data_IF_953145697590
#
_entry.id   IF_953145697590
#
_cell.length_a   1.000
_cell.length_b   1.000
_cell.length_c   1.000
_cell.angle_alpha   90.00
_cell.angle_beta   90.00
_cell.angle_gamma   90.00
#
_symmetry.space_group_name_H-M   'P 1'
#
loop_
_entity.id
_entity.type
_entity.pdbx_description
1 polymer ?
#
# COMPACT_ATOMS: atom_id res chain seq x y z
N UNK A 1 -8.18 34.95 6.03
CA UNK A 1 -8.79 33.39 5.68
C UNK A 1 -8.14 32.74 4.62
N UNK A 2 -6.85 33.41 3.72
CA UNK A 2 -5.85 31.86 3.25
C UNK A 2 -5.83 30.91 3.80
N UNK A 3 -4.88 31.99 4.90
CA UNK A 3 -3.99 30.60 6.01
C UNK A 3 -4.45 29.80 6.45
N UNK A 4 -6.17 30.05 7.01
CA UNK A 4 -6.87 29.33 7.29
C UNK A 4 -7.25 27.82 6.45
N UNK A 5 -7.30 28.23 5.35
CA UNK A 5 -7.88 27.19 3.77
C UNK A 5 -6.97 26.49 3.88
N UNK A 6 -5.28 26.74 3.91
CA UNK A 6 -3.72 26.22 3.59
C UNK A 6 -4.19 25.12 4.78
N UNK A 7 -4.39 25.54 6.18
CA UNK A 7 -3.97 24.64 7.31
C UNK A 7 -5.44 23.47 6.87
N UNK A 8 -6.69 23.65 6.75
CA UNK A 8 -7.34 22.64 6.36
C UNK A 8 -7.15 21.97 5.06
N UNK A 9 -6.73 22.23 4.17
CA UNK A 9 -6.18 21.28 3.21
C UNK A 9 -4.74 21.40 3.23
N UNK A 10 -4.06 21.16 4.21
CA UNK A 10 -2.98 20.68 4.71
C UNK A 10 -2.77 19.13 5.57
N UNK A 11 -4.25 19.53 6.43
CA UNK A 11 -4.87 18.99 7.54
C UNK A 11 -5.56 17.61 6.54
N UNK A 12 -6.21 17.62 5.31
CA UNK A 12 -6.94 16.84 4.30
C UNK A 12 -5.75 16.13 3.61
N UNK A 13 -4.88 16.77 3.33
CA UNK A 13 -3.55 16.24 2.62
C UNK A 13 -3.00 14.79 3.47
N UNK A 14 -2.90 15.38 4.91
CA UNK A 14 -1.80 14.42 5.47
C UNK A 14 -3.08 13.34 6.12
N UNK A 15 -4.58 13.31 6.23
CA UNK A 15 -5.35 12.25 6.27
C UNK A 15 -5.35 11.28 5.30
N UNK A 16 -5.34 12.60 3.79
CA UNK A 16 -5.15 11.30 2.83
C UNK A 16 -4.01 10.33 2.73
N UNK A 17 -2.85 11.14 3.14
CA UNK A 17 -1.54 10.19 3.02
C UNK A 17 -1.71 8.65 4.22
N UNK A 18 -1.93 9.48 5.42
CA UNK A 18 -2.19 8.30 6.08
C UNK A 18 -3.04 7.06 5.68
N UNK A 19 -4.28 7.67 5.35
CA UNK A 19 -5.44 6.56 5.02
C UNK A 19 -4.61 5.79 4.04
N UNK A 20 -4.14 6.03 3.26
CA UNK A 20 -3.65 5.28 1.82
C UNK A 20 -2.43 4.83 2.26
N UNK A 21 -1.30 5.01 2.98
CA UNK A 21 -0.79 3.91 3.81
C UNK A 21 -1.56 2.70 4.58
N UNK A 22 -2.48 3.05 5.08
CA UNK A 22 -3.32 1.99 5.87
C UNK A 22 -4.20 1.30 5.14
N UNK A 23 -4.49 1.63 3.87
CA UNK A 23 -4.90 0.69 2.92
C UNK A 23 -4.29 -0.18 2.28
N UNK A 24 -2.69 0.19 1.95
CA UNK A 24 -1.94 -0.70 1.43
C UNK A 24 -1.71 -1.50 2.11
N UNK A 25 -0.77 -1.16 3.28
CA UNK A 25 -0.80 -2.68 4.18
C UNK A 25 -1.57 -3.37 4.16
N UNK A 26 -3.36 -2.94 4.48
CA UNK A 26 -4.39 -3.66 4.01
C UNK A 26 -4.62 -4.90 2.19
N UNK A 27 -3.77 -4.29 1.29
CA UNK A 27 -4.02 -5.22 -0.03
C UNK A 27 -4.66 -4.27 -0.55
N UNK A 28 -5.22 -2.79 -0.25
CA UNK A 28 -6.30 -2.48 -1.06
C UNK A 28 -5.48 -0.99 -1.65
N UNK A 29 -6.04 -0.52 -2.46
CA UNK A 29 -5.33 -0.03 -3.80
C UNK A 29 -5.34 1.62 -2.95
N UNK A 30 -4.30 1.00 -1.98
CA UNK A 30 -4.32 2.82 -1.40
C UNK A 30 -3.31 3.63 -1.65
N UNK A 31 -2.46 3.42 -2.60
CA UNK A 31 -1.98 4.40 -3.29
C UNK A 31 -2.97 5.78 -4.50
N UNK A 32 -3.62 5.13 -4.52
CA UNK A 32 -4.65 6.56 -5.01
C UNK A 32 -5.25 7.68 -4.06
N UNK A 33 -4.79 7.23 -2.95
CA UNK A 33 -5.62 7.68 -1.70
C UNK A 33 -3.85 9.05 -1.62
N UNK A 34 -2.64 8.03 -1.92
CA UNK A 34 -1.30 8.69 -1.43
C UNK A 34 -1.36 10.07 -2.67
N UNK A 35 -1.75 9.42 -3.94
CA UNK A 35 -1.78 10.25 -4.93
C UNK A 35 -2.82 11.60 -4.78
N UNK A 36 -3.50 11.18 -4.16
CA UNK A 36 -4.92 12.45 -3.91
C UNK A 36 -3.93 13.49 -2.81
N UNK A 37 -3.65 12.64 -2.15
CA UNK A 37 -2.52 13.68 -1.19
C UNK A 37 -1.47 15.40 -1.33
N UNK A 38 -1.01 14.50 -2.84
CA UNK A 38 0.07 15.12 -3.82
C UNK A 38 -0.57 16.14 -4.70
N UNK A 39 -2.02 15.93 -5.11
CA UNK A 39 -2.25 16.62 -5.42
C UNK A 39 -2.87 17.96 -4.74
N UNK A 40 -3.48 17.20 -3.23
CA UNK A 40 -4.21 18.78 -2.44
C UNK A 40 -1.90 19.55 -2.15
N UNK A 41 -1.18 18.54 -1.92
CA UNK A 41 -0.40 19.33 -1.84
C UNK A 41 0.37 20.13 -2.75
N UNK A 42 0.08 20.06 -3.97
CA UNK A 42 0.02 20.81 -5.09
C UNK A 42 -0.50 21.58 -5.24
N UNK A 43 -1.74 21.67 -4.70
CA UNK A 43 -2.90 22.86 -4.66
C UNK A 43 -2.33 24.02 -3.75
N UNK A 44 -1.83 23.34 -2.48
CA UNK A 44 -1.32 24.44 -1.70
C UNK A 44 0.16 25.13 -1.86
N UNK A 45 0.66 24.71 -2.28
CA UNK A 45 1.83 25.43 -2.89
C UNK A 45 1.60 26.28 -4.35
N UNK A 46 0.25 25.89 -4.72
CA UNK A 46 0.25 26.35 -6.21
C UNK A 46 1.21 26.09 -7.33
N UNK A 47 1.07 24.93 -7.08
CA UNK A 47 2.43 24.13 -8.20
C UNK A 47 3.45 24.57 -8.69
N UNK A 48 4.49 25.38 -7.49
CA UNK A 48 5.80 26.20 -7.21
C UNK A 48 6.64 24.47 -7.54
N UNK A 49 6.47 23.87 -6.09
CA UNK A 49 7.25 22.49 -5.57
C UNK A 49 6.96 21.80 -6.63
N UNK A 50 5.23 21.59 -6.84
CA UNK A 50 5.13 20.04 -7.48
C UNK A 50 4.17 20.73 -8.71
N UNK A 51 4.94 20.64 -10.03
CA UNK A 51 4.48 20.75 -11.46
C UNK A 51 3.37 20.30 -11.88
N UNK A 52 2.22 20.48 -12.70
CA UNK A 52 1.99 19.73 -13.43
C UNK A 52 2.18 18.27 -13.96
N UNK A 53 3.62 18.81 -14.64
CA UNK A 53 4.13 17.46 -15.68
C UNK A 53 4.42 16.54 -14.40
N UNK A 54 4.43 16.43 -13.26
CA UNK A 54 5.02 16.14 -11.66
C UNK A 54 4.07 15.24 -11.24
N UNK A 55 2.90 15.91 -11.90
CA UNK A 55 1.67 14.87 -11.15
C UNK A 55 1.34 14.24 -12.20
N UNK A 56 1.45 13.96 -13.77
CA UNK A 56 1.60 13.23 -14.50
C UNK A 56 2.68 12.22 -14.23
N UNK A 57 3.54 12.02 -14.08
CA UNK A 57 4.40 11.29 -13.85
C UNK A 57 4.07 10.18 -12.68
N UNK A 58 3.57 10.93 -11.76
CA UNK A 58 3.00 10.31 -9.94
C UNK A 58 1.64 9.82 -11.03
N UNK A 59 1.07 9.69 -11.70
CA UNK A 59 -0.43 9.49 -11.87
C UNK A 59 -0.10 7.95 -12.53
N UNK A 60 1.25 8.00 -13.79
CA UNK A 60 1.71 6.86 -14.16
C UNK A 60 2.15 6.11 -13.58
N UNK A 61 3.09 6.34 -12.15
CA UNK A 61 4.04 5.84 -11.12
C UNK A 61 2.61 5.00 -10.67
N UNK A 62 1.70 5.61 -9.72
CA UNK A 62 0.84 5.09 -9.46
C UNK A 62 -0.03 4.07 -9.89
N UNK A 63 -0.52 4.39 -11.14
CA UNK A 63 -1.29 3.17 -11.95
C UNK A 63 -0.80 2.05 -12.23
N UNK A 64 0.81 2.52 -12.62
CA UNK A 64 2.03 1.02 -12.66
C UNK A 64 1.60 0.33 -11.63
N UNK A 65 1.80 0.64 -10.22
CA UNK A 65 2.32 0.36 -9.08
C UNK A 65 0.96 -0.49 -8.61
N UNK A 66 -0.40 0.54 -8.78
CA UNK A 66 -1.74 -0.20 -8.84
C UNK A 66 -1.61 -1.76 -9.24
N UNK A 67 -1.31 -1.70 -10.12
CA UNK A 67 -1.59 -2.89 -11.39
C UNK A 67 -0.82 -3.95 -11.17
N UNK A 68 0.28 -3.83 -10.70
CA UNK A 68 1.45 -4.94 -9.89
C UNK A 68 0.87 -5.27 -8.93
N UNK A 69 0.43 -4.42 -7.78
CA UNK A 69 0.52 -4.95 -6.24
C UNK A 69 -0.65 -5.60 -6.63
N UNK A 70 -2.38 -5.26 -6.83
CA UNK A 70 -3.19 -5.46 -7.01
C UNK A 70 -3.96 -6.95 -8.02
N UNK A 71 -2.98 -6.85 -9.26
CA UNK A 71 -3.49 -7.58 -10.54
C UNK A 71 -2.47 -8.77 -9.95
N UNK A 72 -1.35 -7.99 -10.63
CA UNK A 72 0.22 -8.91 -11.04
C UNK A 72 0.42 -9.89 -9.87
N UNK A 73 0.44 -9.35 -8.81
CA UNK A 73 0.87 -9.73 -7.15
C UNK A 73 0.31 -10.88 -6.96
N UNK A 74 -1.43 -10.66 -7.07
CA UNK A 74 -2.72 -12.07 -6.40
C UNK A 74 -2.34 -13.01 -7.65
N UNK A 75 -2.73 -12.82 -8.76
CA UNK A 75 -2.41 -13.36 -9.74
C UNK A 75 -1.26 -14.53 -9.95
N UNK A 76 0.00 -14.22 -9.70
CA UNK A 76 1.09 -14.50 -9.69
C UNK A 76 0.87 -14.98 -8.52
N UNK A 77 0.41 -15.05 -7.11
CA UNK A 77 0.47 -16.20 -6.25
C UNK A 77 -0.33 -17.08 -6.09
N UNK A 78 -2.04 -17.35 -6.90
CA UNK A 78 -2.54 -18.03 -7.78
C UNK A 78 -1.81 -18.78 -8.39
N UNK A 79 -1.05 -18.02 -9.38
CA UNK A 79 -0.75 -19.18 -10.70
C UNK A 79 0.67 -20.32 -10.10
N UNK A 80 1.38 -19.87 -9.15
CA UNK A 80 2.25 -20.73 -8.11
C UNK A 80 1.71 -21.52 -7.32
N UNK A 81 0.40 -21.83 -7.32
CA UNK A 81 -0.33 -23.16 -5.87
C UNK A 81 -0.70 -21.97 -4.92
N UNK A 82 -0.80 -20.48 -5.15
CA UNK A 82 -0.96 -20.22 -3.52
C UNK A 82 -2.80 -20.45 -3.16
N UNK A 83 -3.04 -21.76 -2.50
CA UNK A 83 -4.59 -21.66 -2.30
C UNK A 83 -5.18 -20.60 -0.92
N UNK A 84 -6.46 -20.46 -0.46
CA UNK A 84 -7.05 -19.52 0.59
C UNK A 84 -6.00 -19.54 1.29
N UNK A 85 -5.83 -20.91 1.93
CA UNK A 85 -5.25 -20.79 3.70
C UNK A 85 -3.64 -20.32 3.47
N UNK A 86 -2.79 -20.60 2.40
CA UNK A 86 -1.14 -20.04 2.53
C UNK A 86 -1.79 -18.30 2.59
N UNK A 87 -2.77 -17.49 1.89
CA UNK A 87 -3.15 -16.30 1.64
C UNK A 87 -3.02 -16.16 3.11
N UNK A 88 -4.23 -16.87 4.14
CA UNK A 88 -4.30 -16.25 5.18
C UNK A 88 -2.77 -16.65 6.39
N UNK A 89 -2.52 -17.86 6.08
CA UNK A 89 -1.12 -18.03 6.55
C UNK A 89 0.17 -17.10 6.47
N UNK A 90 0.25 -16.63 5.59
CA UNK A 90 1.37 -15.34 5.08
C UNK A 90 1.08 -14.22 5.69
N UNK A 91 -0.25 -14.18 5.98
CA UNK A 91 -0.97 -12.41 6.87
C UNK A 91 -0.86 -12.73 8.05
N UNK A 92 -0.35 -13.90 8.73
CA UNK A 92 -0.60 -14.11 9.90
C UNK A 92 0.68 -14.43 10.06
N UNK A 93 1.90 -15.13 9.43
CA UNK A 93 3.16 -15.22 9.19
C UNK A 93 3.52 -13.56 9.31
N UNK A 94 3.22 -12.48 8.65
CA UNK A 94 3.10 -11.35 8.68
C UNK A 94 2.99 -10.60 10.00
N UNK A 95 2.04 -10.95 10.41
CA UNK A 95 1.99 -10.03 11.64
C UNK A 95 2.62 -10.76 12.83
N UNK A 96 3.02 -11.91 12.99
CA UNK A 96 4.13 -13.02 13.45
C UNK A 96 5.66 -12.43 13.26
N UNK A 97 5.85 -12.46 12.51
CA UNK A 97 6.87 -11.65 11.38
C UNK A 97 7.31 -10.08 12.25
N UNK A 98 6.60 -9.43 12.42
CA UNK A 98 6.44 -8.06 12.91
C UNK A 98 6.37 -7.93 14.41
N UNK A 99 6.28 -9.24 15.02
CA UNK A 99 6.55 -9.02 16.47
C UNK A 99 7.57 -9.65 16.96
N UNK A 100 8.44 -10.55 16.30
CA UNK A 100 9.85 -10.69 15.67
C UNK A 100 10.76 -9.61 15.99
N UNK A 101 10.38 -8.61 15.43
CA UNK A 101 11.19 -6.81 15.68
C UNK A 101 12.14 -7.06 14.70
N UNK A 102 12.49 -7.83 13.97
CA UNK A 102 13.67 -8.17 12.72
C UNK A 102 13.41 -8.36 11.63
N UNK A 103 13.77 -7.45 10.52
CA UNK A 103 13.50 -7.73 8.79
C UNK A 103 13.35 -8.66 8.59
N UNK A 104 14.40 -10.02 8.95
CA UNK A 104 14.23 -11.46 8.54
C UNK A 104 13.30 -11.99 8.78
N UNK A 105 12.49 -11.48 10.18
CA UNK A 105 11.09 -12.12 10.83
C UNK A 105 9.83 -11.80 9.56
N UNK A 106 9.99 -10.06 9.34
CA UNK A 106 8.96 -9.88 8.32
C UNK A 106 8.83 -10.11 6.76
N UNK A 107 9.79 -10.34 6.50
CA UNK A 107 10.12 -11.13 5.02
C UNK A 107 9.62 -12.59 5.22
N UNK A 108 10.59 -13.74 6.15
CA UNK A 108 10.24 -15.20 6.31
C UNK A 108 9.35 -15.41 6.51
N UNK A 109 8.11 -15.13 7.60
CA UNK A 109 7.18 -15.07 8.38
C UNK A 109 6.53 -15.61 7.90
N UNK A 110 5.95 -14.28 6.73
CA UNK A 110 4.64 -14.70 5.71
C UNK A 110 4.47 -15.89 4.66
N UNK A 111 6.58 -16.36 4.47
CA UNK A 111 6.90 -17.64 3.49
C UNK A 111 6.37 -18.84 4.26
N UNK A 112 6.83 -18.90 5.77
CA UNK A 112 6.76 -19.91 6.71
C UNK A 112 5.24 -20.08 7.15
N UNK A 113 4.39 -19.03 7.27
CA UNK A 113 3.11 -18.81 7.51
C UNK A 113 2.43 -19.31 5.99
N UNK A 114 2.70 -19.23 5.33
CA UNK A 114 1.79 -19.78 4.14
C UNK A 114 2.42 -21.12 3.63
N UNK A 115 3.45 -22.08 4.16
CA UNK A 115 3.63 -23.16 3.72
C UNK A 115 3.09 -24.00 4.45
N UNK A 116 2.97 -23.42 6.20
CA UNK A 116 2.62 -24.45 7.53
C UNK A 116 1.14 -24.30 7.10
N UNK A 117 0.21 -23.28 6.85
CA UNK A 117 -1.15 -23.21 7.03
C UNK A 117 -1.47 -23.77 5.09
N UNK A 118 -1.01 -24.14 4.07
CA UNK A 118 -1.53 -24.24 3.00
C UNK A 118 -0.90 -25.61 3.26
N UNK A 119 -0.26 -26.37 4.05
CA UNK A 119 0.11 -27.63 4.12
C UNK A 119 -0.83 -28.94 4.89
N UNK A 120 -1.27 -27.87 6.34
CA UNK A 120 -1.96 -28.25 7.08
C UNK A 120 -3.60 -28.21 7.07
N UNK A 121 -4.01 -26.88 5.99
CA UNK A 121 -5.52 -26.80 5.85
C UNK A 121 -5.65 -26.81 4.44
N UNK A 122 -4.79 -26.48 3.81
CA UNK A 122 -4.87 -26.56 2.16
C UNK A 122 -4.77 -27.54 1.48
N UNK A 123 -5.75 -28.54 1.62
CA UNK A 123 -5.35 -29.44 0.89
C UNK A 123 -6.10 -29.10 -0.66
#
# INVERSE_FOLDING_TARGET
MEIIGAIVLGVVGVVLAIAGIILTLANLPGIWLVYLSIIVAALINRFQVIQPRLLVIFFFISLFVSFIDNILVPFGAKKMGAGKWGIIGAVLGAIAGLFLGNLLGVIIGPFIGALIFELLIGK
#
